data_IF_782396309588
#
_entry.id   IF_782396309588
#
_cell.length_a   1.000
_cell.length_b   1.000
_cell.length_c   1.000
_cell.angle_alpha   90.00
_cell.angle_beta   90.00
_cell.angle_gamma   90.00
#
_symmetry.space_group_name_H-M   'P 1'
#
loop_
_entity.id
_entity.type
_entity.pdbx_description
1 polymer ?
#
# COMPACT_ATOMS: atom_id res chain seq x y z
N UNK A 1 36.48 38.75 24.19
CA UNK A 1 37.45 38.15 24.24
C UNK A 1 37.48 36.87 25.72
N UNK A 2 37.25 35.62 24.91
CA UNK A 2 37.65 34.98 24.07
C UNK A 2 36.29 33.54 24.13
N UNK A 3 35.48 33.31 23.15
CA UNK A 3 36.04 31.85 22.19
C UNK A 3 35.86 30.75 23.28
N UNK A 4 34.08 30.01 22.85
CA UNK A 4 34.04 29.47 21.93
C UNK A 4 34.57 28.41 22.17
N UNK A 5 33.20 26.83 22.44
CA UNK A 5 33.51 25.60 21.51
C UNK A 5 32.41 24.66 21.98
N UNK A 6 31.78 24.32 21.27
CA UNK A 6 30.72 22.90 21.04
C UNK A 6 29.72 22.55 21.34
N UNK A 7 28.76 23.37 20.95
CA UNK A 7 27.36 22.90 20.85
C UNK A 7 27.90 21.10 19.76
N UNK A 8 28.06 20.51 20.44
CA UNK A 8 28.17 19.13 19.36
C UNK A 8 26.59 18.52 19.39
N UNK A 9 25.75 19.29 18.98
CA UNK A 9 24.90 18.47 18.97
C UNK A 9 25.01 17.23 17.32
N UNK A 10 25.68 16.02 17.76
CA UNK A 10 25.33 15.13 16.64
C UNK A 10 24.26 14.13 16.58
N UNK A 11 23.50 15.19 16.20
CA UNK A 11 22.57 14.61 15.71
C UNK A 11 22.92 13.34 14.59
N UNK A 12 22.98 11.88 15.17
CA UNK A 12 23.68 11.17 13.86
C UNK A 12 22.20 10.97 13.26
N UNK A 13 22.80 11.70 12.11
CA UNK A 13 22.39 11.82 10.97
C UNK A 13 22.39 10.28 10.65
N UNK A 14 21.72 9.42 11.40
CA UNK A 14 21.53 7.83 10.84
C UNK A 14 20.77 7.46 9.14
N UNK A 15 21.76 7.12 8.78
CA UNK A 15 20.70 6.96 7.56
C UNK A 15 19.89 6.24 7.46
N UNK A 16 18.95 7.09 7.04
CA UNK A 16 16.95 6.98 6.88
C UNK A 16 17.22 5.80 5.64
N UNK A 17 17.17 4.70 5.85
CA UNK A 17 17.38 3.34 5.48
C UNK A 17 16.35 3.67 3.96
N UNK A 18 16.74 4.88 2.77
CA UNK A 18 15.97 5.00 1.76
C UNK A 18 15.55 3.56 0.81
N UNK A 19 14.60 2.61 1.25
CA UNK A 19 14.12 1.50 0.64
C UNK A 19 13.33 2.13 -0.06
N UNK A 20 13.69 1.91 -1.94
CA UNK A 20 13.16 2.24 -2.52
C UNK A 20 11.84 1.67 -2.68
N UNK A 21 10.62 2.07 -1.78
CA UNK A 21 8.97 1.08 -2.22
C UNK A 21 8.86 1.15 -3.33
N UNK A 22 8.63 0.51 -4.21
CA UNK A 22 7.82 -0.52 -5.69
C UNK A 22 6.41 -0.10 -5.26
N UNK A 23 5.47 0.60 -6.22
CA UNK A 23 4.18 0.81 -6.24
C UNK A 23 3.96 -0.78 -7.85
N UNK A 24 3.42 -1.83 -7.07
CA UNK A 24 3.13 -2.53 -7.81
C UNK A 24 1.66 -2.81 -8.35
N UNK A 25 0.88 -2.62 -7.54
CA UNK A 25 -0.71 -2.52 -8.08
C UNK A 25 -1.08 -1.49 -7.37
N UNK A 26 -1.82 -0.67 -8.08
CA UNK A 26 -3.23 0.29 -7.59
C UNK A 26 -4.30 -0.23 -8.40
N UNK A 27 -5.53 -0.29 -7.30
CA UNK A 27 -6.72 -0.80 -7.41
C UNK A 27 -8.23 -0.37 -6.95
N UNK A 28 -8.96 0.11 -7.61
CA UNK A 28 -10.37 0.61 -7.07
C UNK A 28 -11.05 -0.43 -7.59
N UNK A 29 -11.89 -1.09 -5.80
CA UNK A 29 -12.91 -1.66 -6.04
C UNK A 29 -14.50 -1.38 -5.24
N UNK A 30 -15.26 -1.84 -5.72
CA UNK A 30 -16.46 -1.81 -5.09
C UNK A 30 -16.76 -3.56 -3.74
N UNK A 31 -17.07 -2.62 -2.30
CA UNK A 31 -17.08 -3.96 -1.74
C UNK A 31 -18.55 -4.46 -1.62
N UNK A 32 -19.14 -5.61 -2.04
CA UNK A 32 -20.33 -5.70 -1.57
C UNK A 32 -20.77 -6.18 -0.49
N UNK A 33 -20.18 -6.43 0.83
CA UNK A 33 -20.82 -7.13 1.67
C UNK A 33 -19.39 -8.37 2.69
N UNK A 34 -19.51 -8.57 4.03
CA UNK A 34 -18.81 -9.07 4.57
C UNK A 34 -18.67 -11.08 3.28
N UNK A 35 -17.48 -10.94 3.25
CA UNK A 35 -18.01 -12.40 2.61
C UNK A 35 -18.09 -12.14 1.04
N UNK A 36 -18.66 -11.65 0.50
CA UNK A 36 -18.71 -11.21 -1.08
C UNK A 36 -17.32 -10.75 -1.89
N UNK A 37 -17.22 -11.12 -2.97
CA UNK A 37 -16.39 -10.62 -3.92
C UNK A 37 -16.42 -9.19 -4.39
N UNK A 38 -15.73 -8.58 -3.84
CA UNK A 38 -15.56 -6.64 -4.18
C UNK A 38 -15.28 -6.94 -6.01
N UNK A 39 -16.29 -5.85 -6.66
CA UNK A 39 -15.91 -5.71 -7.73
C UNK A 39 -15.23 -4.79 -8.28
N UNK A 40 -13.89 -5.37 -9.01
CA UNK A 40 -13.12 -4.67 -9.57
C UNK A 40 -13.54 -3.68 -10.78
N UNK A 41 -13.56 -2.44 -10.33
CA UNK A 41 -13.81 -1.21 -10.70
C UNK A 41 -12.29 -0.74 -11.91
N UNK A 42 -11.25 -0.30 -11.84
CA UNK A 42 -10.11 0.16 -12.12
C UNK A 42 -8.97 -0.51 -11.33
N UNK A 43 -8.01 -0.82 -12.46
CA UNK A 43 -6.80 -1.35 -11.76
C UNK A 43 -5.52 -1.03 -12.72
N UNK A 44 -4.15 -1.10 -12.17
CA UNK A 44 -2.66 -1.09 -12.91
C UNK A 44 -2.06 -1.69 -12.54
N UNK A 45 -1.00 -2.20 -12.73
CA UNK A 45 0.15 -3.14 -12.46
C UNK A 45 1.50 -3.17 -12.95
N UNK A 46 1.99 -2.75 -12.39
CA UNK A 46 3.70 -2.99 -13.26
C UNK A 46 4.08 -3.96 -12.43
N UNK A 47 4.53 -4.93 -13.83
CA UNK A 47 5.17 -5.87 -13.45
C UNK A 47 6.36 -6.38 -14.07
N UNK A 48 7.34 -5.09 -14.31
CA UNK A 48 8.51 -5.04 -15.09
C UNK A 48 9.94 -5.38 -14.57
N UNK A 49 9.22 -5.59 -12.78
CA UNK A 49 10.49 -6.25 -11.91
C UNK A 49 10.33 -7.85 -12.27
N UNK A 50 9.54 -8.62 -12.54
CA UNK A 50 9.14 -9.49 -12.68
C UNK A 50 9.79 -10.43 -13.94
N UNK A 51 10.38 -11.66 -13.83
CA UNK A 51 10.60 -12.59 -15.01
C UNK A 51 9.88 -12.64 -16.05
N UNK A 52 9.51 -12.79 -17.46
CA UNK A 52 9.01 -12.91 -18.21
C UNK A 52 7.68 -14.00 -18.72
N UNK A 53 8.90 -15.11 -17.50
CA UNK A 53 7.89 -16.53 -18.08
C UNK A 53 7.04 -16.49 -16.47
N UNK A 54 6.94 -15.57 -15.03
CA UNK A 54 6.03 -15.55 -13.97
C UNK A 54 5.69 -14.00 -13.78
N UNK A 55 5.78 -13.65 -14.69
CA UNK A 55 5.10 -12.32 -14.60
C UNK A 55 3.30 -12.42 -14.95
N UNK A 56 3.09 -13.40 -15.39
CA UNK A 56 1.70 -13.41 -15.56
C UNK A 56 1.17 -14.46 -13.86
N UNK A 57 1.77 -14.82 -13.63
CA UNK A 57 1.17 -15.68 -12.12
C UNK A 57 1.26 -14.76 -11.00
N UNK A 58 2.32 -13.99 -11.20
CA UNK A 58 2.45 -12.86 -10.19
C UNK A 58 1.67 -12.24 -10.14
N UNK A 59 1.19 -11.49 -11.46
CA UNK A 59 -0.07 -10.49 -12.20
C UNK A 59 -1.46 -10.90 -11.30
N UNK A 60 -1.73 -12.16 -11.38
CA UNK A 60 -3.10 -12.56 -11.16
C UNK A 60 -3.05 -13.16 -9.62
N UNK A 61 -1.78 -13.24 -8.51
CA UNK A 61 -1.93 -13.96 -7.58
C UNK A 61 -2.12 -11.58 -6.71
N UNK A 62 -1.34 -10.82 -7.57
CA UNK A 62 -1.46 -9.71 -6.33
C UNK A 62 -2.67 -9.12 -7.41
N UNK A 63 -3.32 -9.29 -8.03
CA UNK A 63 -4.84 -9.31 -8.22
C UNK A 63 -5.69 -9.99 -7.32
N UNK A 64 -5.59 -11.11 -7.21
CA UNK A 64 -6.31 -11.45 -6.33
C UNK A 64 -5.98 -11.32 -5.13
N UNK A 65 -4.99 -11.69 -4.52
CA UNK A 65 -4.79 -10.63 -3.01
C UNK A 65 -5.15 -9.21 -2.74
N UNK A 66 -5.15 -8.18 -3.97
CA UNK A 66 -6.02 -7.40 -3.72
C UNK A 66 -7.60 -7.31 -3.38
N UNK A 67 -8.26 -8.21 -3.95
CA UNK A 67 -9.77 -8.81 -4.07
C UNK A 67 -9.53 -9.24 -2.72
N UNK A 68 -8.79 -10.05 -2.17
CA UNK A 68 -8.81 -10.87 -1.10
C UNK A 68 -8.70 -9.78 0.32
N UNK A 69 -7.85 -9.10 0.06
CA UNK A 69 -7.69 -7.61 1.14
C UNK A 69 -9.23 -7.13 1.26
N UNK A 70 -9.17 -6.59 0.22
CA UNK A 70 -10.85 -5.77 -0.27
C UNK A 70 -11.94 -6.38 0.38
N UNK A 71 -11.79 -7.58 0.76
CA UNK A 71 -13.41 -7.92 1.27
C UNK A 71 -13.14 -8.03 2.71
N UNK A 72 -12.01 -8.42 2.75
CA UNK A 72 -11.83 -9.04 4.48
C UNK A 72 -11.61 -7.42 4.84
N UNK A 73 -11.35 -5.90 4.26
CA UNK A 73 -11.35 -5.18 4.86
C UNK A 73 -12.73 -4.37 5.38
N UNK A 74 -13.52 -3.97 6.28
CA UNK A 74 -14.40 -3.70 6.76
C UNK A 74 -14.88 -2.04 6.40
N UNK A 75 -16.24 -1.87 5.99
CA UNK A 75 -15.89 -0.45 5.53
C UNK A 75 -16.27 0.65 6.60
N UNK A 76 -15.34 1.51 6.30
CA UNK A 76 -14.95 2.76 7.32
C UNK A 76 -13.49 2.41 7.77
N UNK A 77 -13.03 1.15 7.66
CA UNK A 77 -11.58 1.00 8.36
C UNK A 77 -10.22 0.81 6.95
N UNK A 78 -9.04 0.50 7.72
CA UNK A 78 -7.62 0.40 6.71
C UNK A 78 -6.81 -0.67 7.55
N UNK A 79 -6.81 -1.61 6.49
CA UNK A 79 -5.71 -2.72 6.97
C UNK A 79 -5.08 -2.75 6.22
N UNK A 80 -3.96 -3.58 6.85
CA UNK A 80 -2.36 -3.69 5.86
C UNK A 80 -1.83 -4.92 6.02
N UNK A 81 -2.39 -5.73 5.14
CA UNK A 81 -1.66 -6.79 5.16
C UNK A 81 -0.17 -7.77 3.87
N UNK A 82 -0.22 -8.60 4.40
CA UNK A 82 0.77 -8.88 3.22
C UNK A 82 0.03 -9.88 2.58
N UNK A 83 0.51 -9.54 1.40
CA UNK A 83 -0.06 -10.58 0.21
C UNK A 83 -0.41 -12.01 0.17
N UNK A 84 0.96 -12.65 0.44
CA UNK A 84 1.59 -13.68 0.43
C UNK A 84 2.19 -14.48 -0.39
N UNK A 85 2.76 -13.96 -1.36
CA UNK A 85 3.51 -13.85 -2.55
C UNK A 85 4.43 -12.84 -2.66
N UNK A 86 5.47 -13.36 -2.19
CA UNK A 86 6.60 -12.61 -1.81
C UNK A 86 6.75 -11.89 0.03
N UNK A 87 7.53 -10.63 0.12
CA UNK A 87 7.27 -10.26 0.75
C UNK A 87 6.23 -8.26 0.47
N UNK A 88 5.69 -9.08 -0.80
CA UNK A 88 4.73 -7.57 -1.17
C UNK A 88 3.69 -7.58 -0.03
N UNK A 89 3.26 -6.02 0.30
CA UNK A 89 1.94 -5.81 1.40
C UNK A 89 1.47 -5.13 0.60
N UNK A 90 -0.31 -5.35 0.45
CA UNK A 90 -1.01 -4.47 0.35
C UNK A 90 -2.07 -3.54 1.34
N UNK A 91 -2.15 -2.35 1.14
CA UNK A 91 -2.89 -1.70 1.99
C UNK A 91 -4.44 -1.40 1.10
N UNK A 92 -5.25 -1.49 1.89
CA UNK A 92 -6.57 -1.40 1.73
C UNK A 92 -7.45 -0.39 2.49
N UNK A 93 -7.75 0.40 1.83
CA UNK A 93 -9.12 1.78 2.55
C UNK A 93 -10.62 1.07 1.80
N UNK A 94 -11.27 1.17 2.79
CA UNK A 94 -12.54 0.82 2.44
C UNK A 94 -13.45 2.04 2.62
N UNK A 95 -13.72 2.65 1.71
CA UNK A 95 -15.21 3.90 2.51
C UNK A 95 -16.53 3.35 2.70
N UNK A 96 -16.79 3.96 3.81
CA UNK A 96 -17.92 4.02 4.11
C UNK A 96 -19.69 3.41 3.29
N UNK A 97 -19.24 4.44 1.86
CA UNK A 97 -20.06 4.34 0.45
C UNK A 97 -19.21 2.86 -0.23
N UNK A 98 -18.99 1.98 0.52
CA UNK A 98 -18.33 1.00 0.02
C UNK A 98 -17.56 1.03 -1.30
N UNK A 99 -16.75 2.39 -1.56
CA UNK A 99 -16.05 2.35 -2.12
C UNK A 99 -14.76 2.15 -1.69
N UNK A 100 -13.49 1.24 -2.83
CA UNK A 100 -11.93 0.72 -1.51
C UNK A 100 -11.31 1.33 -3.13
N UNK A 101 -9.93 1.14 -2.11
CA UNK A 101 -8.75 1.72 -2.66
C UNK A 101 -7.75 0.52 -2.20
N UNK A 102 -7.28 -0.41 -2.91
CA UNK A 102 -5.81 -1.12 -2.63
C UNK A 102 -4.54 -0.75 -3.20
N UNK A 103 -3.59 -1.05 -3.03
CA UNK A 103 -2.22 -0.11 -3.01
C UNK A 103 -1.44 -1.39 -2.80
N UNK A 104 -0.45 -1.97 -3.55
CA UNK A 104 0.55 -3.42 -3.50
C UNK A 104 1.86 -2.62 -3.49
N UNK A 105 2.73 -3.28 -2.90
CA UNK A 105 4.08 -2.90 -2.08
C UNK A 105 4.98 -3.85 -2.04
N UNK A 106 6.06 -3.28 -2.50
CA UNK A 106 7.36 -4.79 -2.84
C UNK A 106 7.87 -4.50 -0.94
N UNK A 107 8.04 -3.54 -0.64
CA UNK A 107 8.35 -3.55 1.54
C UNK A 107 7.30 -2.89 2.01
N UNK A 108 7.61 -3.37 3.30
CA UNK A 108 6.77 -2.28 4.42
C UNK A 108 7.03 -1.16 4.06
N UNK A 109 5.91 -0.17 3.39
CA UNK A 109 5.83 1.31 3.62
C UNK A 109 5.96 1.71 4.88
N UNK A 110 6.85 2.75 5.58
CA UNK A 110 6.49 3.17 7.00
C UNK A 110 4.97 3.60 6.60
N UNK A 111 4.55 3.68 8.19
CA UNK A 111 2.74 3.63 8.34
C UNK A 111 2.14 4.84 7.64
N UNK A 112 2.97 5.71 6.96
CA UNK A 112 2.63 6.89 6.35
C UNK A 112 2.16 7.06 4.79
N UNK A 113 1.39 5.81 4.60
CA UNK A 113 0.79 5.22 3.50
C UNK A 113 -0.59 5.95 3.62
N UNK A 114 -0.57 7.41 3.37
CA UNK A 114 -1.95 8.26 3.64
C UNK A 114 -2.81 8.47 2.65
N UNK A 115 -3.77 7.38 2.35
CA UNK A 115 -5.08 7.57 1.50
C UNK A 115 -5.54 8.98 1.87
N UNK A 116 -5.21 10.27 1.08
CA UNK A 116 -6.07 11.33 1.04
C UNK A 116 -7.37 11.11 0.87
N UNK A 117 -8.43 11.17 1.78
CA UNK A 117 -9.52 11.31 2.13
C UNK A 117 -9.63 12.86 1.35
N UNK A 118 -10.29 13.65 0.15
CA UNK A 118 -11.17 14.46 0.14
C UNK A 118 -11.84 14.51 1.33
N UNK A 119 -11.50 15.61 2.13
CA UNK A 119 -12.23 16.02 3.07
C UNK A 119 -13.82 16.72 2.63
N UNK A 120 -14.88 15.72 2.97
CA UNK A 120 -15.94 16.41 2.52
C UNK A 120 -16.24 17.95 2.52
N UNK A 121 -16.18 18.58 1.82
CA UNK A 121 -16.52 20.11 1.98
C UNK A 121 -18.40 19.86 2.74
N UNK A 122 -18.07 20.46 3.91
CA UNK A 122 -19.43 21.00 3.97
C UNK A 122 -20.07 21.93 3.13
#
# INVERSE_FOLDING_TARGET
>A
IYGDARASTSLCCSPEFSTMVKLVCIAVLRHEGKGEKPLMLAQATDMSSFSFFTRGKAKEFIIFGSRTTCQRTPPGERVTVNCGYKDYVAHSMVRSDRLAGVVVTDEVSPPVFRFYHPLSSN
#
